data_IF_118469453694
#
_entry.id   IF_118469453694
#
_cell.length_a   1.000
_cell.length_b   1.000
_cell.length_c   1.000
_cell.angle_alpha   90.00
_cell.angle_beta   90.00
_cell.angle_gamma   90.00
#
_symmetry.space_group_name_H-M   'P 1'
#
loop_
_entity.id
_entity.type
_entity.pdbx_description
1 polymer ?
#
# COMPACT_ATOMS: atom_id res chain seq x y z
N UNK A 1 -3.88 -32.29 12.38
CA UNK A 1 -3.72 -31.12 11.28
C UNK A 1 -3.83 -30.20 12.20
N UNK A 2 -2.16 -29.84 12.68
CA UNK A 2 -1.76 -28.99 13.63
C UNK A 2 -1.96 -27.25 12.66
N UNK A 3 -2.80 -26.19 13.19
CA UNK A 3 -3.05 -25.35 12.39
C UNK A 3 -1.85 -24.43 13.14
N UNK A 4 -0.32 -23.76 12.09
CA UNK A 4 0.63 -23.26 12.52
C UNK A 4 0.31 -21.55 12.91
N UNK A 5 -0.54 -21.34 13.80
CA UNK A 5 -0.38 -19.88 14.36
C UNK A 5 0.39 -19.29 13.85
N UNK A 6 1.39 -18.63 13.35
CA UNK A 6 2.47 -17.97 14.03
C UNK A 6 2.22 -17.16 14.84
N UNK A 7 2.56 -17.11 16.68
CA UNK A 7 2.68 -16.28 17.71
C UNK A 7 3.31 -15.06 17.00
N UNK A 8 1.82 -13.93 17.19
CA UNK A 8 2.42 -12.72 16.63
C UNK A 8 3.11 -11.93 17.91
N UNK A 9 4.77 -12.22 18.40
CA UNK A 9 5.32 -12.53 19.71
C UNK A 9 5.30 -11.05 20.24
N UNK A 10 5.42 -9.83 19.11
CA UNK A 10 6.30 -8.48 19.20
C UNK A 10 5.07 -8.05 18.58
N UNK A 11 3.28 -7.85 18.94
CA UNK A 11 2.74 -6.89 18.26
C UNK A 11 1.92 -6.35 19.55
N UNK A 12 2.32 -5.13 19.63
CA UNK A 12 1.87 -4.58 21.11
C UNK A 12 0.70 -4.28 20.49
N UNK A 13 -0.60 -4.54 20.78
CA UNK A 13 -2.08 -3.83 20.43
C UNK A 13 -2.41 -2.69 21.23
N UNK A 14 -2.15 -1.50 20.43
CA UNK A 14 -2.19 -0.62 21.01
C UNK A 14 -3.60 -0.09 20.70
N UNK A 15 -4.49 -0.25 21.56
CA UNK A 15 -5.76 0.09 21.97
C UNK A 15 -6.38 1.43 21.59
N UNK A 16 -6.90 2.05 20.78
CA UNK A 16 -7.19 3.00 20.31
C UNK A 16 -8.22 3.09 21.45
N UNK A 17 -7.76 4.45 22.51
CA UNK A 17 -8.32 4.85 23.22
C UNK A 17 -9.86 5.82 22.80
N UNK A 18 -11.11 4.75 23.14
CA UNK A 18 -12.39 5.56 22.62
C UNK A 18 -12.66 5.76 24.01
N UNK A 19 -12.47 7.10 24.08
CA UNK A 19 -12.59 7.72 25.17
C UNK A 19 -14.19 8.35 24.36
N UNK A 20 -15.40 8.10 25.26
CA UNK A 20 -16.75 8.78 24.84
C UNK A 20 -17.00 10.23 24.52
N UNK A 21 -16.98 10.36 23.31
CA UNK A 21 -17.49 11.59 22.47
C UNK A 21 -17.77 11.53 21.42
N UNK A 22 -18.27 10.87 20.68
CA UNK A 22 -18.82 10.77 18.98
C UNK A 22 -18.24 10.94 18.07
N UNK A 23 -16.96 10.85 18.09
CA UNK A 23 -15.93 11.21 16.69
C UNK A 23 -14.55 10.59 17.28
N UNK A 24 -15.32 9.42 15.88
CA UNK A 24 -13.30 8.34 15.97
C UNK A 24 -12.54 9.15 15.96
N UNK A 25 -11.66 8.39 16.37
CA UNK A 25 -10.40 9.16 16.50
C UNK A 25 -9.55 9.04 15.42
N UNK A 26 -8.79 9.88 14.80
CA UNK A 26 -8.62 9.74 13.53
C UNK A 26 -7.85 9.09 12.88
N UNK A 27 -7.80 7.82 12.18
CA UNK A 27 -6.76 6.54 12.02
C UNK A 27 -5.24 7.44 10.99
N UNK A 28 -4.59 6.92 11.22
CA UNK A 28 -3.59 7.31 10.32
C UNK A 28 -3.73 6.96 9.01
N UNK A 29 -4.71 5.88 8.48
CA UNK A 29 -5.39 5.44 7.80
C UNK A 29 -6.01 6.45 6.52
N UNK A 30 -7.07 7.01 7.57
CA UNK A 30 -7.82 7.86 6.90
C UNK A 30 -7.23 9.68 6.81
N UNK A 31 -6.06 9.76 7.51
CA UNK A 31 -5.57 10.71 7.71
C UNK A 31 -4.52 11.52 6.29
N UNK A 32 -4.22 10.30 5.54
CA UNK A 32 -3.60 10.19 4.31
C UNK A 32 -3.35 9.15 3.62
N UNK A 33 -3.01 8.00 4.09
CA UNK A 33 -2.58 6.92 3.30
C UNK A 33 -3.37 6.20 2.29
N UNK A 34 -4.60 6.31 2.57
CA UNK A 34 -5.64 5.09 1.85
C UNK A 34 -6.18 6.44 0.75
N UNK A 35 -6.22 7.69 1.05
CA UNK A 35 -6.14 8.71 -0.44
C UNK A 35 -5.46 8.74 -0.85
N UNK A 36 -3.72 8.67 -0.54
CA UNK A 36 -2.68 8.90 -1.44
C UNK A 36 -2.68 7.43 -2.03
N UNK A 37 -2.76 6.64 -1.68
CA UNK A 37 -3.12 4.88 -2.28
C UNK A 37 -3.88 4.94 -3.41
N UNK A 38 -5.41 5.55 -3.06
CA UNK A 38 -6.97 5.74 -4.69
C UNK A 38 -6.10 6.64 -4.69
N UNK A 39 -5.71 7.98 -4.73
CA UNK A 39 -5.01 8.77 -5.87
C UNK A 39 -4.23 7.99 -6.91
N UNK A 40 -3.46 7.65 -6.90
CA UNK A 40 -2.07 6.74 -7.21
C UNK A 40 -2.90 5.91 -8.33
N UNK A 41 -3.92 5.01 -7.78
CA UNK A 41 -4.11 4.17 -8.81
C UNK A 41 -5.21 4.85 -9.42
N UNK A 42 -6.10 5.47 -9.11
CA UNK A 42 -6.83 6.16 -10.22
C UNK A 42 -5.92 7.09 -11.13
N UNK A 43 -5.17 7.50 -10.93
CA UNK A 43 -4.57 7.97 -11.55
C UNK A 43 -3.78 6.99 -13.01
N UNK A 44 -3.47 5.86 -12.78
CA UNK A 44 -2.85 5.12 -13.38
C UNK A 44 -4.30 4.63 -14.71
N UNK A 45 -5.15 4.23 -13.46
CA UNK A 45 -6.17 3.84 -14.71
C UNK A 45 -6.41 4.54 -15.75
N UNK A 46 -6.47 6.34 -15.14
CA UNK A 46 -6.68 7.08 -16.48
C UNK A 46 -5.75 7.08 -17.36
N UNK A 47 -4.41 6.91 -16.66
CA UNK A 47 -3.38 6.98 -18.04
C UNK A 47 -3.59 5.90 -18.88
N UNK A 48 -3.71 4.82 -18.34
CA UNK A 48 -3.98 3.65 -19.34
C UNK A 48 -5.07 3.80 -19.82
N UNK A 49 -6.20 4.27 -19.83
CA UNK A 49 -7.72 4.34 -20.96
C UNK A 49 -7.14 5.08 -21.66
N UNK A 50 -6.31 6.61 -21.09
CA UNK A 50 -5.55 7.57 -21.96
C UNK A 50 -5.02 6.79 -23.32
N UNK A 51 -4.50 5.75 -22.91
CA UNK A 51 -3.36 5.47 -23.72
C UNK A 51 -4.08 4.26 -24.88
N UNK A 52 -5.14 3.77 -24.19
CA UNK A 52 -5.99 2.64 -24.84
C UNK A 52 -6.79 3.86 -26.37
N UNK A 53 -7.42 5.05 -25.99
CA UNK A 53 -7.74 5.92 -26.45
C UNK A 53 -7.05 6.54 -27.69
N UNK A 54 -5.95 6.46 -27.21
CA UNK A 54 -4.21 7.68 -28.64
C UNK A 54 -4.30 6.50 -29.02
N UNK A 55 -4.55 5.33 -28.90
CA UNK A 55 -3.72 3.93 -29.64
C UNK A 55 -5.07 3.15 -30.37
N UNK A 56 -6.05 3.78 -31.16
CA UNK A 56 -7.13 2.49 -31.11
C UNK A 56 -6.12 0.98 -32.19
N UNK A 57 -5.11 1.30 -32.90
CA UNK A 57 -4.80 0.01 -33.59
C UNK A 57 -4.02 -1.18 -32.71
N UNK A 58 -3.80 -0.61 -31.35
CA UNK A 58 -3.14 -1.57 -30.45
C UNK A 58 -4.28 -2.34 -29.93
N UNK A 59 -5.69 -1.98 -30.02
CA UNK A 59 -6.94 -2.58 -29.19
C UNK A 59 -6.62 -2.87 -28.04
N UNK A 60 -6.41 -2.14 -26.93
CA UNK A 60 -6.27 -2.04 -26.12
C UNK A 60 -8.04 -1.78 -25.06
N UNK A 61 -8.11 -2.98 -24.25
CA UNK A 61 -9.91 -3.43 -23.54
C UNK A 61 -9.60 -1.73 -22.70
N UNK A 62 -10.51 -0.66 -22.72
CA UNK A 62 -11.14 -0.47 -21.85
C UNK A 62 -11.65 -0.28 -20.52
N UNK A 63 -11.71 -2.01 -20.21
CA UNK A 63 -11.84 -2.57 -18.85
C UNK A 63 -10.12 -2.65 -18.32
N UNK A 64 -10.70 -2.82 -17.32
CA UNK A 64 -9.54 -3.37 -16.43
C UNK A 64 -9.46 -4.78 -15.75
N UNK A 65 -8.81 -5.45 -16.93
CA UNK A 65 -8.57 -6.88 -16.19
C UNK A 65 -7.84 -7.29 -14.97
N UNK A 66 -8.14 -8.10 -13.73
CA UNK A 66 -7.68 -8.53 -12.87
C UNK A 66 -5.87 -8.77 -12.57
N UNK A 67 -5.43 -8.76 -13.66
CA UNK A 67 -3.85 -9.04 -13.36
C UNK A 67 -3.23 -7.27 -13.40
N UNK A 68 -3.84 -6.57 -14.73
CA UNK A 68 -3.94 -5.26 -14.43
C UNK A 68 -3.94 -4.13 -13.45
N UNK A 69 -5.28 -4.41 -12.86
CA UNK A 69 -5.75 -3.84 -11.32
C UNK A 69 -4.67 -4.35 -10.41
N UNK A 70 -4.18 -5.79 -10.41
CA UNK A 70 -3.46 -6.28 -9.20
C UNK A 70 -2.01 -5.33 -9.17
N UNK A 71 -1.29 -5.15 -10.34
CA UNK A 71 -0.28 -4.49 -11.38
C UNK A 71 -0.34 -3.09 -10.67
N UNK A 72 -1.47 -2.39 -10.61
CA UNK A 72 -1.50 -0.81 -10.59
C UNK A 72 -1.57 -0.80 -8.55
N UNK A 73 -2.14 -1.82 -8.26
CA UNK A 73 -2.21 -1.57 -6.48
C UNK A 73 -0.74 -1.55 -6.44
N UNK A 74 -0.06 -2.91 -6.92
CA UNK A 74 1.62 -2.78 -6.44
C UNK A 74 1.88 -1.39 -6.73
N UNK A 75 1.76 -0.78 -7.86
CA UNK A 75 2.84 0.62 -8.95
C UNK A 75 1.89 1.64 -7.87
N UNK A 76 0.46 1.74 -6.91
CA UNK A 76 0.59 2.54 -6.28
C UNK A 76 0.32 2.41 -4.96
N UNK A 77 0.71 1.32 -4.82
CA UNK A 77 1.37 1.34 -3.00
C UNK A 77 3.02 1.80 -3.12
N UNK A 78 3.80 1.37 -3.77
CA UNK A 78 5.00 2.00 -4.27
C UNK A 78 5.49 3.41 -4.33
N UNK A 79 4.30 4.27 -4.47
CA UNK A 79 4.09 5.82 -4.41
C UNK A 79 4.31 6.36 -2.49
N UNK A 80 3.44 5.26 -1.63
CA UNK A 80 3.06 5.27 -0.62
C UNK A 80 4.61 5.37 0.14
N UNK A 81 5.28 6.58 0.51
CA UNK A 81 6.81 6.21 1.03
C UNK A 81 6.39 5.41 2.85
N UNK A 82 7.47 5.38 3.05
CA UNK A 82 7.34 5.15 4.58
C UNK A 82 7.79 6.17 5.72
N UNK A 83 8.31 7.21 4.67
CA UNK A 83 7.86 8.94 5.48
C UNK A 83 7.32 9.22 5.35
N UNK A 84 5.89 9.59 4.06
CA UNK A 84 4.79 9.49 4.25
C UNK A 84 3.53 8.63 5.74
N UNK A 85 3.74 7.19 5.25
CA UNK A 85 3.23 6.86 6.44
C UNK A 85 3.85 7.36 7.76
N UNK A 86 5.10 7.08 7.89
CA UNK A 86 4.96 7.85 9.33
C UNK A 86 5.02 9.28 9.86
N UNK A 87 4.55 10.40 8.48
CA UNK A 87 3.89 11.44 9.04
C UNK A 87 2.38 11.22 9.22
N UNK A 88 1.61 9.94 9.10
CA UNK A 88 0.36 10.25 9.08
C UNK A 88 0.59 9.60 10.64
N UNK A 89 0.59 8.98 10.84
CA UNK A 89 1.49 8.12 12.08
C UNK A 89 1.19 8.88 13.16
N UNK A 90 2.30 10.08 12.99
CA UNK A 90 2.63 11.07 13.66
C UNK A 90 1.78 12.40 13.89
N UNK A 91 0.76 12.50 12.90
CA UNK A 91 -0.28 13.22 13.07
C UNK A 91 -1.59 12.15 13.65
N UNK A 92 -1.65 11.69 13.48
CA UNK A 92 -2.57 10.87 13.99
C UNK A 92 -2.41 10.69 15.45
N UNK A 93 -1.19 11.01 16.14
CA UNK A 93 -1.02 11.25 17.81
C UNK A 93 -0.45 10.08 18.19
N UNK A 94 0.11 9.05 17.13
CA UNK A 94 0.62 7.35 17.67
C UNK A 94 2.18 7.75 17.78
N UNK A 95 2.73 8.57 17.17
CA UNK A 95 4.59 9.08 18.01
C UNK A 95 4.60 10.16 18.39
N UNK A 96 5.71 10.47 19.82
CA UNK A 96 5.85 11.53 20.61
C UNK A 96 6.57 12.07 20.28
N UNK A 97 6.62 13.12 19.48
CA UNK A 97 7.33 14.02 18.84
C UNK A 97 8.20 14.46 19.95
N UNK A 98 9.82 14.03 19.96
CA UNK A 98 10.60 15.73 19.78
C UNK A 98 10.88 16.02 18.53
N UNK A 99 10.77 17.41 18.54
CA UNK A 99 11.01 17.98 17.20
C UNK A 99 12.19 17.66 16.28
N UNK A 100 12.39 16.57 15.26
CA UNK A 100 13.43 17.17 13.90
C UNK A 100 12.60 17.80 12.84
N UNK A 101 13.24 18.63 12.16
CA UNK A 101 13.55 19.02 11.34
C UNK A 101 13.47 18.17 9.93
N UNK A 102 12.22 18.61 9.10
CA UNK A 102 12.22 17.80 7.62
C UNK A 102 13.48 18.00 6.94
N UNK A 103 13.80 16.73 6.25
CA UNK A 103 14.84 16.69 5.16
C UNK A 103 13.92 15.97 3.94
N UNK A 104 14.06 16.93 2.95
CA UNK A 104 13.62 16.38 1.65
C UNK A 104 14.78 15.43 1.01
N UNK A 105 14.39 14.62 1.12
CA UNK A 105 14.92 13.72 -0.56
C UNK A 105 14.26 12.44 -0.80
N UNK A 106 14.06 12.48 -2.20
CA UNK A 106 13.90 11.14 -2.55
C UNK A 106 14.78 10.05 -2.49
N UNK A 107 14.73 9.28 -2.15
CA UNK A 107 16.05 7.64 -2.26
C UNK A 107 15.45 6.84 -2.35
N UNK A 108 15.44 6.14 -4.08
CA UNK A 108 14.81 5.40 -4.91
C UNK A 108 16.15 3.73 -4.09
N UNK A 109 15.41 2.80 -3.97
CA UNK A 109 15.81 1.65 -3.59
C UNK A 109 14.58 0.44 -3.41
N UNK A 110 15.15 0.08 -5.24
CA UNK A 110 15.26 -1.44 -5.67
C UNK A 110 14.39 -2.57 -5.09
N UNK A 111 12.99 -2.35 -5.19
CA UNK A 111 11.73 -3.66 -4.71
C UNK A 111 11.91 -4.97 -5.59
N UNK A 112 12.86 -5.08 -6.52
CA UNK A 112 13.27 -6.03 -7.91
C UNK A 112 13.55 -7.75 -6.95
N UNK A 113 13.57 -7.98 -5.71
CA UNK A 113 14.18 -9.51 -5.68
C UNK A 113 12.81 -10.18 -4.58
N UNK A 114 12.09 -9.17 -3.90
CA UNK A 114 11.04 -9.37 -3.28
C UNK A 114 9.60 -10.30 -3.77
N UNK A 115 9.23 -10.33 -4.69
CA UNK A 115 7.75 -11.16 -5.48
C UNK A 115 8.66 -12.19 -6.02
N UNK A 116 9.65 -12.70 -6.81
CA UNK A 116 10.67 -14.39 -7.28
C UNK A 116 10.17 -15.19 -6.04
N UNK A 117 10.37 -14.72 -5.06
CA UNK A 117 10.27 -15.70 -3.76
C UNK A 117 9.26 -16.26 -3.13
N UNK A 118 7.98 -15.02 -3.15
CA UNK A 118 6.80 -15.41 -2.67
C UNK A 118 6.13 -16.59 -4.02
N UNK A 119 6.83 -16.30 -5.15
CA UNK A 119 5.80 -16.95 -6.28
C UNK A 119 7.04 -18.44 -6.55
N UNK A 120 8.04 -18.69 -6.27
CA UNK A 120 8.81 -19.69 -6.19
C UNK A 120 8.62 -20.82 -4.69
N UNK A 121 8.43 -20.46 -3.77
CA UNK A 121 7.42 -20.88 -2.40
C UNK A 121 6.62 -21.55 -2.86
N UNK A 122 5.59 -21.07 -3.57
CA UNK A 122 3.84 -21.71 -3.76
C UNK A 122 4.03 -22.73 -4.81
N UNK A 123 5.09 -22.70 -5.90
CA UNK A 123 4.89 -23.68 -7.39
C UNK A 123 5.42 -25.15 -7.04
N UNK A 124 6.09 -25.32 -5.45
CA UNK A 124 6.72 -26.61 -5.35
C UNK A 124 6.01 -27.60 -4.87
N UNK A 125 4.41 -27.94 -4.52
CA UNK A 125 3.54 -28.28 -3.93
C UNK A 125 3.25 -29.35 -4.82
N UNK A 126 2.71 -28.70 -6.14
CA UNK A 126 1.49 -30.27 -7.31
C UNK A 126 2.81 -30.54 -8.21
N UNK A 127 2.78 -31.35 -7.79
CA UNK A 127 2.98 -32.77 -8.51
C UNK A 127 1.93 -33.83 -8.20
N UNK A 128 1.56 -34.41 -9.37
CA UNK A 128 0.02 -35.34 -9.82
C UNK A 128 0.45 -36.86 -8.74
#
# INVERSE_FOLDING_TARGET
MESHAMPLEDVESMLVPSGGGGGGGVTPLDLGIIRAFKASYRRRVVERLDIAVDRPAANLPLRVSLYPAVEMVKAAWSEVTATYVRNCFRKAGFVNTQPQAEPDACDSQSGGDLWQRVIDTDMGAISP
#
